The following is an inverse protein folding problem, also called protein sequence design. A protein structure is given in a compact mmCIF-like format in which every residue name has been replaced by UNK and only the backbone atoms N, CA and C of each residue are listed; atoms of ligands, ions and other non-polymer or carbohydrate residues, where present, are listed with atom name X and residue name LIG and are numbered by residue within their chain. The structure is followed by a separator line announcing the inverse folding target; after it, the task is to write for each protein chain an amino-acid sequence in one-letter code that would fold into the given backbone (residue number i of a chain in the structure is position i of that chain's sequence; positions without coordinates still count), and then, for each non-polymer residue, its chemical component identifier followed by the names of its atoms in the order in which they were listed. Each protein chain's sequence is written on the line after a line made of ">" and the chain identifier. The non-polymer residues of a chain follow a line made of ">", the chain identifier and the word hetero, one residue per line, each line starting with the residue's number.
data_IF_701220571311
#
_entry.id   IF_701220571311
#
_cell.length_a   1.000
_cell.length_b   1.000
_cell.length_c   1.000
_cell.angle_alpha   90.00
_cell.angle_beta   90.00
_cell.angle_gamma   90.00
#
_symmetry.space_group_name_H-M   'P 1'
#
loop_
_entity.id
_entity.type
_entity.pdbx_description
1 polymer ?
#
# COMPACT_ATOMS: atom_id res chain seq x y z
N UNK A 1 62.00 -35.03 -5.65
CA UNK A 1 61.70 -33.62 -5.20
C UNK A 1 61.38 -33.13 -3.81
N UNK A 2 62.50 -33.17 -3.21
CA UNK A 2 62.71 -33.14 -1.71
C UNK A 2 62.05 -31.89 -1.21
N UNK A 3 61.59 -32.33 0.26
CA UNK A 3 61.10 -30.88 0.80
C UNK A 3 61.78 -29.80 1.80
N UNK A 4 61.19 -29.17 1.87
CA UNK A 4 61.68 -28.40 3.60
C UNK A 4 61.86 -26.03 3.28
N UNK A 5 62.14 -25.45 3.63
CA UNK A 5 62.08 -25.36 5.26
C UNK A 5 60.86 -23.55 5.57
N UNK A 6 60.34 -24.07 6.79
CA UNK A 6 60.15 -22.83 7.13
C UNK A 6 61.36 -21.99 7.91
N UNK A 7 61.19 -20.83 8.48
CA UNK A 7 61.85 -20.33 9.20
C UNK A 7 60.86 -18.80 9.48
N UNK A 8 60.98 -18.38 10.95
CA UNK A 8 60.67 -17.12 11.16
C UNK A 8 61.34 -15.66 11.28
N UNK A 9 61.27 -14.73 10.79
CA UNK A 9 62.04 -13.39 11.19
C UNK A 9 61.21 -12.58 11.61
N UNK A 10 61.20 -12.06 13.01
CA UNK A 10 60.20 -10.38 13.43
C UNK A 10 61.41 -9.45 13.07
N UNK A 11 60.66 -7.95 12.45
CA UNK A 11 61.42 -7.23 12.03
C UNK A 11 60.50 -5.94 12.55
N UNK A 12 61.13 -5.27 13.44
CA UNK A 12 60.51 -3.83 13.91
C UNK A 12 61.07 -3.16 13.18
N UNK A 13 60.36 -2.42 11.63
CA UNK A 13 60.88 -0.77 11.55
C UNK A 13 59.87 0.17 11.98
N UNK A 14 60.44 0.63 12.54
CA UNK A 14 59.56 1.74 13.07
C UNK A 14 59.99 2.78 11.65
N UNK A 15 58.49 2.97 10.95
CA UNK A 15 58.53 4.16 10.05
C UNK A 15 57.32 4.73 9.15
N UNK A 16 56.95 5.73 10.59
CA UNK A 16 55.99 6.75 10.42
C UNK A 16 56.32 7.25 9.16
N UNK A 17 55.75 7.35 7.87
CA UNK A 17 55.20 8.05 7.06
C UNK A 17 53.99 8.36 7.20
N UNK A 18 54.11 9.62 7.94
CA UNK A 18 52.96 10.70 7.92
C UNK A 18 53.26 11.61 6.16
N UNK A 19 52.54 10.75 5.42
CA UNK A 19 52.34 11.40 4.16
C UNK A 19 51.46 12.83 4.74
N UNK A 20 51.75 13.87 5.17
CA UNK A 20 51.35 15.53 5.39
C UNK A 20 50.44 15.85 3.80
N UNK A 21 49.40 14.95 3.68
CA UNK A 21 48.54 15.34 2.47
C UNK A 21 47.99 16.77 3.22
N UNK A 22 48.62 17.77 2.49
CA UNK A 22 48.13 19.15 2.64
C UNK A 22 46.20 19.31 3.39
N UNK A 23 45.87 19.75 4.26
CA UNK A 23 44.33 20.03 4.08
C UNK A 23 43.85 20.38 2.88
N UNK A 24 43.45 19.36 2.45
CA UNK A 24 42.22 20.18 1.10
C UNK A 24 41.65 21.24 1.79
N UNK A 25 41.88 21.97 0.75
CA UNK A 25 41.18 23.69 1.14
C UNK A 25 40.06 23.02 1.30
N UNK A 26 39.04 23.53 2.38
CA UNK A 26 37.65 23.60 2.36
C UNK A 26 37.12 23.84 1.61
N UNK A 27 37.33 23.20 -0.13
CA UNK A 27 36.26 23.75 -1.21
C UNK A 27 34.73 23.96 -0.30
N UNK A 28 34.51 25.55 -0.55
CA UNK A 28 33.25 25.73 0.03
C UNK A 28 32.25 25.49 -1.02
N UNK A 29 31.49 24.02 -0.20
CA UNK A 29 29.99 23.46 -0.20
C UNK A 29 29.24 25.07 0.01
N UNK A 30 29.21 25.19 -1.03
CA UNK A 30 28.10 26.45 -1.18
C UNK A 30 26.63 25.48 -0.83
N UNK A 31 26.27 25.19 0.08
CA UNK A 31 24.97 24.91 0.27
C UNK A 31 24.29 25.47 -0.87
N UNK A 32 23.67 24.72 -1.72
CA UNK A 32 22.78 24.77 -2.92
C UNK A 32 21.64 25.13 -1.74
N UNK A 33 21.01 26.48 -1.84
CA UNK A 33 19.74 26.48 -1.65
C UNK A 33 18.64 25.73 -2.22
N UNK A 34 18.57 24.55 -1.52
CA UNK A 34 17.26 24.55 -2.23
C UNK A 34 15.94 25.08 -2.17
N UNK A 35 15.44 25.67 -3.30
CA UNK A 35 14.12 26.44 -3.22
C UNK A 35 13.12 25.21 -3.09
N UNK A 36 12.88 25.17 -1.82
CA UNK A 36 11.90 24.25 -0.97
C UNK A 36 10.43 25.11 -1.23
N UNK A 37 9.32 24.70 -2.23
CA UNK A 37 8.23 25.32 -2.47
C UNK A 37 7.15 25.64 -1.05
N UNK A 38 7.06 26.80 -0.35
CA UNK A 38 6.35 26.96 0.56
C UNK A 38 4.44 26.79 0.18
N UNK A 39 4.22 25.93 1.15
CA UNK A 39 2.59 26.21 0.92
C UNK A 39 2.21 26.74 2.23
N UNK A 40 0.87 27.16 2.23
CA UNK A 40 0.05 27.61 3.22
C UNK A 40 0.35 26.69 4.48
N UNK A 41 -0.06 27.06 5.50
CA UNK A 41 -0.51 26.00 6.69
C UNK A 41 -1.92 26.02 6.72
N UNK A 42 -2.49 24.53 6.44
CA UNK A 42 -3.75 24.09 6.76
C UNK A 42 -4.30 24.25 8.27
N UNK A 43 -5.63 24.42 8.18
CA UNK A 43 -5.97 24.55 9.38
C UNK A 43 -6.25 23.86 10.37
N UNK A 44 -6.12 23.70 11.51
CA UNK A 44 -6.08 22.64 12.07
C UNK A 44 -7.15 22.31 12.74
N UNK A 45 -8.25 22.43 12.49
CA UNK A 45 -9.92 21.84 12.46
C UNK A 45 -9.88 21.20 11.39
N UNK A 46 -9.58 22.31 10.17
CA UNK A 46 -9.42 21.31 8.97
C UNK A 46 -8.58 19.76 8.80
N UNK A 47 -7.40 19.66 9.50
CA UNK A 47 -6.46 18.66 9.56
C UNK A 47 -7.15 17.20 10.29
N UNK A 48 -8.18 17.34 11.09
CA UNK A 48 -8.64 16.71 11.53
C UNK A 48 -9.29 15.43 10.70
N UNK A 49 -9.53 14.25 10.71
CA UNK A 49 -10.24 12.78 9.98
C UNK A 49 -11.48 13.15 10.75
N UNK A 50 -12.20 12.23 10.55
CA UNK A 50 -13.90 11.73 10.34
C UNK A 50 -13.56 11.67 11.82
N UNK A 51 -14.97 12.26 12.91
CA UNK A 51 -14.70 11.82 14.10
C UNK A 51 -15.54 10.20 14.31
N UNK A 52 -15.30 9.50 14.83
CA UNK A 52 -15.67 8.20 14.83
C UNK A 52 -16.52 8.39 15.56
N UNK A 53 -17.98 7.92 15.41
CA UNK A 53 -19.23 7.58 16.67
C UNK A 53 -19.12 6.52 17.29
N UNK A 54 -20.42 5.77 18.59
CA UNK A 54 -20.55 4.73 18.85
C UNK A 54 -20.48 3.75 18.18
N UNK A 55 -21.08 3.49 17.01
CA UNK A 55 -21.00 2.36 16.00
C UNK A 55 -19.43 2.20 15.71
N UNK A 56 -18.63 2.98 15.53
CA UNK A 56 -17.13 2.20 15.66
C UNK A 56 -16.62 2.38 14.27
N UNK A 57 -17.00 3.12 13.54
CA UNK A 57 -17.00 3.53 11.79
C UNK A 57 -17.65 4.78 11.49
N UNK A 58 -17.43 5.21 10.37
CA UNK A 58 -17.75 6.70 9.82
C UNK A 58 -18.11 6.41 8.07
N UNK A 59 -19.01 6.72 7.59
CA UNK A 59 -19.27 6.53 6.46
C UNK A 59 -19.29 8.23 5.54
N UNK A 60 -18.38 8.34 4.37
CA UNK A 60 -18.95 9.71 4.00
C UNK A 60 -19.37 9.27 2.41
N UNK A 61 -20.43 10.42 2.30
CA UNK A 61 -21.05 9.91 0.70
C UNK A 61 -20.47 11.18 -0.06
N UNK A 62 -19.76 10.42 -1.44
CA UNK A 62 -19.22 11.40 -2.14
C UNK A 62 -20.09 11.85 -3.26
N UNK A 63 -21.60 11.26 -3.26
CA UNK A 63 -22.21 11.13 -4.37
C UNK A 63 -22.09 10.22 -5.16
N UNK A 64 -23.26 10.50 -6.24
CA UNK A 64 -23.68 8.96 -7.34
C UNK A 64 -23.23 7.54 -7.02
N UNK A 65 -23.16 7.21 -5.72
CA UNK A 65 -23.23 6.03 -5.43
C UNK A 65 -21.78 5.29 -4.53
N UNK A 66 -20.56 6.22 -4.42
CA UNK A 66 -19.45 6.83 -4.11
C UNK A 66 -19.67 6.81 -2.32
N UNK A 67 -19.03 6.08 -1.89
CA UNK A 67 -19.13 5.96 -0.33
C UNK A 67 -17.49 6.04 -0.02
N UNK A 68 -16.99 7.19 0.87
CA UNK A 68 -16.28 6.03 1.91
C UNK A 68 -16.09 5.53 3.04
N UNK A 69 -15.95 4.46 3.75
CA UNK A 69 -15.83 3.54 5.21
C UNK A 69 -15.11 3.97 5.84
N UNK A 70 -14.77 4.53 7.09
CA UNK A 70 -13.75 4.46 7.83
C UNK A 70 -13.76 4.19 9.39
N UNK A 71 -12.48 3.48 10.06
CA UNK A 71 -12.73 3.46 11.82
C UNK A 71 -11.71 4.58 12.62
N UNK A 72 -11.31 5.57 11.11
CA UNK A 72 -10.73 6.68 11.27
C UNK A 72 -9.05 6.25 11.48
N UNK A 73 -8.80 4.90 11.51
CA UNK A 73 -6.92 4.93 10.47
C UNK A 73 -6.79 4.16 9.50
N UNK A 74 -8.02 3.52 8.96
CA UNK A 74 -7.92 2.77 7.63
C UNK A 74 -9.42 2.86 7.15
N UNK A 75 -9.69 3.09 5.66
CA UNK A 75 -10.57 3.32 4.60
C UNK A 75 -10.87 2.58 3.93
N UNK A 76 -12.01 1.93 3.50
CA UNK A 76 -12.60 1.45 2.21
C UNK A 76 -13.26 1.98 1.53
N UNK A 77 -13.11 2.22 0.08
CA UNK A 77 -14.19 2.92 -0.69
C UNK A 77 -15.61 1.52 -1.20
N UNK A 78 -16.56 2.46 -1.03
CA UNK A 78 -17.49 1.15 -1.61
C UNK A 78 -18.10 2.38 -2.72
N UNK A 79 -18.50 1.27 -3.67
CA UNK A 79 -19.61 1.85 -4.85
C UNK A 79 -20.59 1.39 -5.06
N UNK A 80 -22.22 1.47 -5.13
CA UNK A 80 -22.73 1.37 -5.43
C UNK A 80 -23.43 1.23 -6.57
N UNK A 81 -23.93 0.30 -7.32
CA UNK A 81 -24.53 0.13 -8.54
C UNK A 81 -25.85 -0.74 -8.63
N UNK A 82 -26.48 -0.69 -9.88
CA UNK A 82 -27.96 -1.74 -9.97
C UNK A 82 -27.40 -3.38 -9.89
N UNK A 83 -26.06 -3.44 -10.22
CA UNK A 83 -25.34 -4.76 -10.94
C UNK A 83 -24.90 -5.13 -9.78
N UNK A 84 -24.64 -4.48 -8.42
CA UNK A 84 -24.22 -4.82 -6.88
C UNK A 84 -23.04 -3.27 -6.25
N UNK A 85 -22.53 -3.98 -5.52
CA UNK A 85 -21.51 -3.35 -4.74
C UNK A 85 -20.12 -3.57 -5.11
N UNK A 86 -19.39 -3.01 -5.67
CA UNK A 86 -17.53 -2.88 -5.19
C UNK A 86 -17.63 -2.36 -3.98
N UNK A 87 -16.22 -3.42 -3.36
CA UNK A 87 -15.90 -2.75 -2.39
C UNK A 87 -14.12 -2.72 -2.56
N UNK A 88 -13.32 -1.65 -2.31
CA UNK A 88 -12.28 -1.24 -2.03
C UNK A 88 -11.08 -1.63 -0.77
N UNK A 89 -10.64 -2.52 -0.89
CA UNK A 89 -9.92 -2.87 0.43
C UNK A 89 -10.78 -3.47 1.63
N UNK A 90 -10.32 -4.20 2.73
CA UNK A 90 -11.08 -4.75 3.73
C UNK A 90 -9.90 -4.80 4.77
N UNK A 91 -9.70 -3.54 5.37
CA UNK A 91 -9.45 -3.12 6.91
C UNK A 91 -9.67 -4.31 7.56
N UNK A 92 -8.56 -5.23 8.62
CA UNK A 92 -8.53 -6.17 9.24
C UNK A 92 -9.48 -4.95 10.98
N UNK A 93 -9.38 -3.87 10.89
CA UNK A 93 -9.33 -2.98 11.84
C UNK A 93 -11.05 -2.37 11.73
N UNK A 94 -11.30 -2.10 10.68
CA UNK A 94 -12.73 -2.33 10.22
C UNK A 94 -13.54 -3.45 10.39
N UNK A 95 -12.74 -4.35 9.69
CA UNK A 95 -13.46 -5.77 10.00
C UNK A 95 -15.11 -6.02 9.43
N UNK A 96 -15.92 -6.68 10.51
CA UNK A 96 -16.91 -6.88 10.26
C UNK A 96 -18.12 -5.68 9.81
N UNK A 97 -17.66 -4.50 10.53
CA UNK A 97 -18.33 -3.53 10.57
C UNK A 97 -18.51 -2.64 9.74
N UNK A 98 -17.57 -3.40 8.17
CA UNK A 98 -17.44 -2.58 6.97
C UNK A 98 -18.96 -3.31 6.24
N UNK A 99 -18.98 -4.65 6.95
CA UNK A 99 -20.17 -5.45 6.24
C UNK A 99 -21.58 -4.84 6.90
N UNK A 100 -21.23 -4.22 8.03
CA UNK A 100 -22.58 -3.21 8.75
C UNK A 100 -22.43 -1.81 8.45
N UNK A 101 -21.60 -1.02 7.70
CA UNK A 101 -21.71 -0.28 7.03
C UNK A 101 -22.60 -0.34 5.91
N UNK A 102 -21.99 -1.58 5.01
CA UNK A 102 -22.68 -1.09 3.85
C UNK A 102 -23.98 -1.95 3.93
N UNK A 103 -24.68 -2.58 4.75
CA UNK A 103 -25.97 -2.93 4.86
C UNK A 103 -26.62 -1.19 5.14
N UNK A 104 -25.91 -0.50 5.95
CA UNK A 104 -26.94 0.70 6.48
C UNK A 104 -26.66 1.82 4.88
N UNK A 105 -25.74 1.81 3.95
CA UNK A 105 -25.70 2.38 2.39
C UNK A 105 -26.97 1.70 1.54
N UNK A 106 -26.75 0.49 1.13
CA UNK A 106 -27.42 -0.04 0.29
C UNK A 106 -28.27 -1.98 0.59
N UNK A 107 -29.29 -2.50 -0.19
CA UNK A 107 -29.62 -3.89 0.09
C UNK A 107 -28.92 -4.52 -0.96
N UNK A 108 -28.02 -3.64 -1.71
CA UNK A 108 -27.51 -4.82 -3.01
C UNK A 108 -26.40 -5.67 -1.94
N UNK A 109 -26.18 -6.74 -2.74
CA UNK A 109 -24.94 -7.29 -2.47
C UNK A 109 -23.57 -7.33 -2.71
N UNK A 110 -22.35 -7.43 -2.43
CA UNK A 110 -21.22 -6.84 -2.71
C UNK A 110 -21.13 -8.33 -3.67
N UNK A 111 -20.56 -8.08 -5.03
CA UNK A 111 -19.86 -8.69 -5.85
C UNK A 111 -18.69 -8.81 -6.43
N UNK A 112 -18.16 -7.57 -6.07
CA UNK A 112 -16.50 -7.60 -6.14
C UNK A 112 -16.29 -7.17 -4.90
N UNK A 113 -14.63 -7.55 -4.85
CA UNK A 113 -13.90 -7.00 -3.62
C UNK A 113 -12.27 -6.65 -4.65
N UNK A 114 -11.91 -5.26 -4.61
CA UNK A 114 -10.57 -5.12 -4.96
C UNK A 114 -9.33 -4.54 -3.83
N UNK A 115 -8.43 -5.65 -4.20
CA UNK A 115 -7.20 -5.46 -3.85
C UNK A 115 -6.24 -4.53 -4.34
N UNK A 116 -6.27 -3.22 -3.28
CA UNK A 116 -4.97 -1.84 -4.17
C UNK A 116 -3.28 -2.69 -3.78
N UNK A 117 -3.30 -3.60 -3.14
CA UNK A 117 -2.16 -4.06 -2.84
C UNK A 117 -1.99 -5.30 -1.90
N UNK A 118 -1.08 -6.27 -1.41
CA UNK A 118 -0.53 -7.02 -0.04
C UNK A 118 -1.02 -7.05 0.84
N UNK A 119 -0.46 -5.95 1.27
CA UNK A 119 -0.24 -5.96 2.80
C UNK A 119 -1.49 -5.71 3.60
N UNK A 120 -1.58 -6.38 5.03
CA UNK A 120 -2.25 -7.35 5.55
C UNK A 120 -3.23 -5.95 6.09
N UNK A 121 -2.69 -4.76 6.51
CA UNK A 121 -3.09 -3.63 6.86
C UNK A 121 -4.54 -2.95 5.68
N UNK A 122 -4.48 -3.64 4.41
CA UNK A 122 -5.73 -3.14 3.48
C UNK A 122 -6.76 -4.37 3.55
N UNK A 123 -5.60 -5.45 2.95
CA UNK A 123 -6.73 -6.65 2.80
C UNK A 123 -6.73 -7.91 3.57
N UNK A 124 -6.47 -7.42 4.77
CA UNK A 124 -6.43 -9.02 6.07
C UNK A 124 -7.60 -8.99 6.68
N UNK A 125 -9.03 -8.25 5.78
CA UNK A 125 -10.41 -8.34 7.03
C UNK A 125 -10.99 -9.12 5.39
N UNK A 126 -10.34 -9.81 4.28
CA UNK A 126 -11.19 -9.99 3.12
C UNK A 126 -11.94 -11.45 3.50
N UNK A 127 -11.26 -11.93 4.21
CA UNK A 127 -12.45 -13.44 4.63
C UNK A 127 -13.78 -13.20 5.20
N UNK A 128 -13.62 -11.95 5.26
CA UNK A 128 -15.49 -11.79 6.08
C UNK A 128 -16.59 -11.67 5.11
N UNK A 129 -15.68 -11.69 3.66
CA UNK A 129 -16.95 -11.36 2.67
C UNK A 129 -17.60 -13.26 2.09
N UNK A 130 -18.49 -13.38 1.51
CA UNK A 130 -19.12 -14.34 0.87
C UNK A 130 -17.93 -14.96 -0.58
N UNK A 131 -17.28 -16.18 -0.03
CA UNK A 131 -16.47 -16.97 -0.88
C UNK A 131 -17.30 -16.76 -3.03
N UNK A 132 -18.19 -16.62 -3.18
CA UNK A 132 -18.40 -16.17 -4.42
C UNK A 132 -18.26 -14.23 -4.75
N UNK A 133 -18.16 -13.54 -4.02
CA UNK A 133 -17.06 -12.40 -4.43
C UNK A 133 -16.53 -12.23 -5.48
N UNK A 134 -16.26 -11.66 -6.38
CA UNK A 134 -15.31 -11.80 -7.38
C UNK A 134 -13.75 -10.77 -6.37
N UNK A 135 -12.60 -11.48 -5.98
CA UNK A 135 -11.54 -10.59 -5.67
C UNK A 135 -10.42 -10.51 -7.23
N UNK A 136 -10.45 -8.96 -7.17
CA UNK A 136 -9.93 -8.47 -8.56
C UNK A 136 -8.23 -7.93 -8.02
N UNK A 137 -7.13 -7.66 -8.53
CA UNK A 137 -6.25 -7.06 -8.28
C UNK A 137 -5.31 -7.15 -9.16
N UNK A 138 -3.71 -6.62 -9.24
CA UNK A 138 -3.17 -6.82 -9.84
C UNK A 138 -2.32 -7.94 -10.08
N UNK A 139 -1.52 -8.61 -10.95
CA UNK A 139 -0.68 -9.68 -10.98
C UNK A 139 -0.19 -9.61 -9.75
N UNK A 140 0.74 -8.40 -9.20
CA UNK A 140 2.06 -9.15 -8.84
C UNK A 140 1.58 -9.05 -7.21
N UNK A 141 0.46 -8.20 -7.22
CA UNK A 141 -0.59 -8.48 -5.61
C UNK A 141 -0.42 -9.91 -5.48
N UNK A 142 -1.20 -10.59 -6.63
CA UNK A 142 -1.46 -11.81 -6.17
C UNK A 142 -0.15 -12.67 -5.87
N UNK A 143 1.12 -12.59 -7.24
CA UNK A 143 2.24 -13.59 -6.54
C UNK A 143 2.80 -13.37 -5.25
N UNK A 144 2.78 -12.17 -4.75
CA UNK A 144 3.58 -11.74 -3.10
C UNK A 144 2.57 -12.26 -2.59
N UNK A 145 0.91 -12.52 -2.35
CA UNK A 145 -0.16 -12.83 -1.43
C UNK A 145 0.12 -14.60 -1.57
N UNK A 146 0.63 -15.11 -2.99
CA UNK A 146 0.83 -16.45 -2.65
C UNK A 146 2.55 -16.95 -1.80
N UNK A 147 3.26 -15.78 -1.66
CA UNK A 147 4.41 -16.07 -0.80
C UNK A 147 4.17 -15.93 0.36
N UNK A 148 3.52 -15.19 0.78
CA UNK A 148 2.97 -15.45 2.37
C UNK A 148 1.82 -16.28 2.95
N UNK A 149 1.12 -16.59 1.70
CA UNK A 149 0.22 -17.85 2.45
C UNK A 149 -0.45 -17.71 3.50
N UNK A 150 -1.07 -16.61 3.83
CA UNK A 150 -2.10 -16.23 4.75
C UNK A 150 -3.37 -16.61 4.47
N UNK A 151 -4.26 -17.01 5.09
CA UNK A 151 -5.82 -18.10 4.55
C UNK A 151 -6.48 -16.80 5.29
N UNK A 152 -6.60 -15.72 5.61
CA UNK A 152 -7.44 -14.69 6.12
C UNK A 152 -7.32 -13.56 4.63
N UNK A 153 -6.23 -13.95 3.93
CA UNK A 153 -6.42 -13.13 2.38
C UNK A 153 -6.34 -14.04 1.42
N UNK A 154 -7.39 -14.16 1.05
CA UNK A 154 -8.09 -14.97 -0.08
C UNK A 154 -7.27 -14.35 -1.37
N UNK A 155 -6.49 -15.44 -2.23
CA UNK A 155 -5.97 -15.11 -3.58
C UNK A 155 -6.90 -14.69 -4.36
N UNK A 156 -6.70 -13.63 -5.51
CA UNK A 156 -7.54 -12.76 -6.16
C UNK A 156 -7.92 -14.04 -6.94
N UNK A 157 -9.50 -13.91 -7.27
CA UNK A 157 -10.19 -14.58 -8.28
C UNK A 157 -9.58 -14.40 -9.64
N UNK A 158 -9.21 -12.65 -9.95
CA UNK A 158 -9.06 -12.19 -11.51
C UNK A 158 -7.98 -11.33 -11.15
N UNK A 159 -6.96 -11.76 -12.57
CA UNK A 159 -5.45 -10.82 -11.99
C UNK A 159 -5.62 -10.60 -13.38
N UNK A 160 -5.64 -9.19 -13.04
CA UNK A 160 -5.30 -7.59 -14.67
C UNK A 160 -3.60 -7.32 -14.71
N UNK A 161 -2.87 -7.73 -15.81
CA UNK A 161 -1.58 -7.37 -16.27
C UNK A 161 -2.45 -6.01 -17.22
N UNK A 162 -2.55 -5.11 -17.50
CA UNK A 162 -2.85 -4.24 -18.83
C UNK A 162 -1.75 -3.88 -19.44
N UNK A 163 -0.93 -4.23 -20.19
CA UNK A 163 0.10 -4.14 -20.94
C UNK A 163 -0.54 -2.94 -21.81
N UNK A 164 -0.66 -1.45 -21.22
CA UNK A 164 -0.57 -0.42 -21.95
C UNK A 164 0.84 0.28 -22.40
N UNK A 165 0.83 0.41 -23.46
CA UNK A 165 1.96 0.67 -24.53
C UNK A 165 2.83 1.64 -23.83
N UNK A 166 2.44 2.89 -22.94
CA UNK A 166 2.93 3.99 -22.34
C UNK A 166 2.76 3.49 -20.99
N UNK A 167 2.21 2.72 -20.25
CA UNK A 167 2.12 2.25 -18.47
C UNK A 167 1.29 1.44 -18.25
N UNK A 168 2.78 -0.28 -18.65
CA UNK A 168 2.58 -1.32 -17.86
C UNK A 168 1.96 -1.80 -16.88
N UNK A 169 1.61 -0.74 -15.73
CA UNK A 169 1.23 -0.77 -14.39
C UNK A 169 0.02 -0.89 -14.44
N UNK A 170 -0.83 0.04 -15.50
CA UNK A 170 -2.46 0.28 -14.94
C UNK A 170 -3.10 -0.11 -15.13
N UNK A 171 -4.01 -0.16 -13.40
CA UNK A 171 -5.27 -1.36 -13.93
C UNK A 171 -6.71 -0.13 -13.69
N UNK A 172 -7.68 -0.48 -14.02
CA UNK A 172 -8.54 0.10 -14.65
C UNK A 172 -9.67 -1.17 -14.28
N UNK A 173 -10.57 -0.37 -13.19
CA UNK A 173 -12.39 -1.23 -13.31
C UNK A 173 -13.22 0.20 -13.82
N UNK A 174 -13.84 -0.29 -14.38
CA UNK A 174 -14.96 0.17 -15.00
C UNK A 174 -16.02 -0.32 -14.70
N UNK A 175 -17.10 0.51 -13.89
CA UNK A 175 -18.16 0.27 -13.53
C UNK A 175 -18.90 1.36 -14.50
N UNK A 176 -20.07 0.25 -15.22
CA UNK A 176 -21.07 1.47 -16.55
C UNK A 176 -22.48 0.44 -15.92
N UNK A 177 -23.31 1.26 -17.19
CA UNK A 177 -24.33 0.65 -17.19
C UNK A 177 -24.95 -0.29 -17.38
N UNK A 178 -23.62 -1.49 -17.84
CA UNK A 178 -23.92 -3.40 -18.58
C UNK A 178 -22.84 -4.22 -17.94
N UNK A 179 -22.82 -3.56 -16.17
CA UNK A 179 -22.51 -3.87 -15.82
C UNK A 179 -20.41 -3.59 -15.03
N UNK A 180 -19.70 -4.36 -14.21
CA UNK A 180 -18.30 -4.28 -13.79
C UNK A 180 -17.75 -4.89 -14.76
N UNK A 181 -16.08 -4.17 -15.70
CA UNK A 181 -15.40 -4.76 -16.54
C UNK A 181 -14.08 -4.08 -16.21
#
# INVERSE_FOLDING_TARGET
>A
MHSWSLALAFGLFSGVYAHVVAPRDPQSSTAASINVPTYASIDAASALGAKIGPSGYYIEDFGGGAYMVTDGSYQSLVLVSIDGVIVVDAPPSIGHKLLYAIGNITNASVTHLVYTHNHADHIGGAIIFDPAVEIVAHYETAQLLAQVNDTNRPPPTQTRVVNHPSNPDEFRIYAGRDGFY
#
